data_IF_247919741098
#
_entry.id   IF_247919741098
#
_cell.length_a   1.000
_cell.length_b   1.000
_cell.length_c   1.000
_cell.angle_alpha   90.00
_cell.angle_beta   90.00
_cell.angle_gamma   90.00
#
_symmetry.space_group_name_H-M   'P 1'
#
loop_
_entity.id
_entity.type
_entity.pdbx_description
1 polymer ?
#
# COMPACT_ATOMS: atom_id res chain seq x y z
N UNK A 1 -26.17 12.61 -42.71
CA UNK A 1 -25.85 11.10 -42.85
C UNK A 1 -24.89 11.35 -41.42
N UNK A 2 -25.79 10.47 -40.17
CA UNK A 2 -24.52 10.74 -39.13
C UNK A 2 -24.84 9.21 -38.67
N UNK A 3 -22.98 8.59 -38.53
CA UNK A 3 -22.34 7.82 -38.70
C UNK A 3 -22.07 7.12 -36.78
N UNK A 4 -23.06 6.60 -36.39
CA UNK A 4 -22.83 6.21 -34.97
C UNK A 4 -22.00 5.47 -34.77
N UNK A 5 -21.09 5.19 -34.06
CA UNK A 5 -20.10 4.20 -34.10
C UNK A 5 -20.58 3.79 -32.21
N UNK A 6 -20.31 2.21 -32.43
CA UNK A 6 -20.97 1.28 -31.37
C UNK A 6 -20.12 0.91 -30.08
N UNK A 7 -20.53 1.66 -29.33
CA UNK A 7 -19.81 1.25 -27.92
C UNK A 7 -19.62 -0.07 -27.47
N UNK A 8 -18.62 -0.94 -27.51
CA UNK A 8 -18.76 -2.21 -27.23
C UNK A 8 -18.33 -2.32 -25.55
N UNK A 9 -19.86 -2.08 -24.69
CA UNK A 9 -19.83 -2.86 -23.41
C UNK A 9 -18.77 -4.05 -23.08
N UNK A 10 -17.65 -3.76 -22.35
CA UNK A 10 -17.02 -5.05 -21.84
C UNK A 10 -17.59 -5.41 -20.61
N UNK A 11 -18.81 -6.14 -20.91
CA UNK A 11 -19.31 -6.69 -19.36
C UNK A 11 -18.08 -7.64 -19.06
N UNK A 12 -17.35 -7.23 -17.94
CA UNK A 12 -16.48 -8.37 -16.86
C UNK A 12 -17.67 -9.21 -16.15
N UNK A 13 -17.47 -10.45 -16.64
CA UNK A 13 -17.91 -10.98 -16.15
C UNK A 13 -17.46 -11.96 -14.70
N UNK A 14 -17.40 -10.77 -13.43
CA UNK A 14 -16.73 -11.33 -11.97
C UNK A 14 -17.54 -12.55 -11.68
N UNK A 15 -16.90 -13.56 -11.68
CA UNK A 15 -16.69 -14.94 -11.05
C UNK A 15 -16.31 -14.60 -9.53
N UNK A 16 -17.01 -14.78 -8.62
CA UNK A 16 -17.04 -14.65 -7.34
C UNK A 16 -16.09 -16.16 -7.09
N UNK A 17 -14.76 -16.03 -6.63
CA UNK A 17 -14.08 -17.07 -5.54
C UNK A 17 -14.70 -17.72 -4.43
N UNK A 18 -15.40 -16.67 -3.28
CA UNK A 18 -16.01 -16.88 -2.21
C UNK A 18 -17.37 -16.03 -2.25
N UNK A 19 -18.11 -16.70 -2.10
CA UNK A 19 -19.84 -16.15 -1.60
C UNK A 19 -19.39 -17.01 -0.06
N UNK A 20 -18.85 -15.66 0.47
CA UNK A 20 -19.22 -15.76 1.97
C UNK A 20 -20.50 -15.79 2.02
N UNK A 21 -20.95 -16.32 3.21
CA UNK A 21 -22.57 -16.43 3.41
C UNK A 21 -23.20 -14.55 3.66
N UNK A 22 -23.80 -14.30 3.06
CA UNK A 22 -24.16 -13.40 3.52
C UNK A 22 -24.67 -12.59 4.63
N UNK A 23 -23.97 -11.76 5.45
CA UNK A 23 -23.79 -11.45 6.72
C UNK A 23 -25.14 -10.82 7.08
N UNK A 24 -25.80 -11.47 8.07
CA UNK A 24 -26.81 -10.81 8.18
C UNK A 24 -26.80 -9.51 9.23
N UNK A 25 -27.56 -8.24 8.71
CA UNK A 25 -27.22 -6.91 9.56
C UNK A 25 -26.91 -7.31 11.14
N UNK A 26 -26.37 -6.74 11.30
CA UNK A 26 -25.41 -6.64 13.10
C UNK A 26 -24.36 -7.15 13.13
N UNK A 27 -23.91 -8.72 12.88
CA UNK A 27 -22.45 -9.02 13.41
C UNK A 27 -21.44 -8.81 12.03
N UNK A 28 -20.72 -7.81 12.58
CA UNK A 28 -19.31 -7.53 12.12
C UNK A 28 -18.03 -8.23 12.72
N UNK A 29 -18.03 -9.28 11.87
CA UNK A 29 -17.29 -10.56 11.64
C UNK A 29 -16.01 -9.79 11.47
N UNK A 30 -15.16 -9.39 12.73
CA UNK A 30 -14.28 -8.55 12.24
C UNK A 30 -13.25 -9.67 12.74
N UNK A 31 -12.96 -10.42 13.23
CA UNK A 31 -12.09 -11.48 13.53
C UNK A 31 -11.82 -12.52 12.49
N UNK A 32 -12.61 -12.72 11.37
CA UNK A 32 -11.98 -13.78 9.97
C UNK A 32 -11.12 -13.37 9.83
N UNK A 33 -10.28 -14.42 8.72
CA UNK A 33 -9.11 -14.03 8.77
C UNK A 33 -8.88 -15.41 7.00
N UNK A 34 -8.44 -14.91 6.21
CA UNK A 34 -8.09 -15.86 5.13
C UNK A 34 -6.97 -15.30 4.60
N UNK A 35 -5.64 -16.79 4.26
CA UNK A 35 -5.00 -16.56 4.00
C UNK A 35 -5.04 -17.27 2.32
N UNK A 36 -4.45 -16.29 0.99
CA UNK A 36 -4.05 -16.91 -0.03
C UNK A 36 -2.89 -17.28 -0.16
N UNK A 37 -2.35 -18.72 -0.84
CA UNK A 37 -1.22 -18.86 -1.19
C UNK A 37 -1.39 -19.18 -2.63
N UNK A 38 -0.99 -18.39 -3.49
CA UNK A 38 -0.57 -18.35 -4.54
C UNK A 38 0.40 -19.24 -4.99
N UNK A 39 0.22 -20.34 -5.98
CA UNK A 39 0.76 -21.82 -6.27
C UNK A 39 1.51 -20.71 -7.65
N UNK A 40 2.71 -21.36 -8.48
CA UNK A 40 3.07 -20.93 -9.91
C UNK A 40 1.96 -20.98 -10.84
N UNK A 41 1.33 -19.95 -11.12
CA UNK A 41 1.25 -18.89 -12.09
C UNK A 41 0.17 -20.24 -13.42
N UNK A 42 1.18 -21.34 -14.03
CA UNK A 42 0.82 -22.13 -14.90
C UNK A 42 -0.03 -23.23 -14.38
N UNK A 43 -0.26 -23.15 -12.94
CA UNK A 43 -1.49 -24.07 -12.20
C UNK A 43 -2.84 -23.75 -12.37
N UNK A 44 -2.65 -22.60 -12.41
CA UNK A 44 -3.75 -21.67 -11.81
C UNK A 44 -4.57 -22.04 -10.79
N UNK A 45 -3.57 -22.83 -9.75
CA UNK A 45 -4.41 -22.45 -8.49
C UNK A 45 -3.70 -22.09 -7.02
N UNK A 46 -4.28 -22.20 -6.12
CA UNK A 46 -4.12 -21.26 -4.96
C UNK A 46 -4.58 -22.33 -3.78
N UNK A 47 -3.49 -22.45 -2.96
CA UNK A 47 -3.84 -22.66 -1.50
C UNK A 47 -4.67 -21.55 -0.42
N UNK A 48 -5.84 -21.85 0.04
CA UNK A 48 -6.31 -21.19 0.66
C UNK A 48 -6.75 -21.57 2.25
N UNK A 49 -6.89 -20.79 2.93
CA UNK A 49 -6.84 -20.90 4.47
C UNK A 49 -7.85 -20.28 5.10
N UNK A 50 -9.02 -20.38 5.38
CA UNK A 50 -10.23 -19.77 6.14
C UNK A 50 -10.14 -20.05 7.76
N UNK A 51 -10.27 -18.66 8.60
CA UNK A 51 -10.43 -18.96 9.87
C UNK A 51 -11.84 -18.12 9.95
N UNK A 52 -12.85 -19.08 10.38
CA UNK A 52 -14.22 -18.27 10.06
C UNK A 52 -14.88 -18.73 11.18
N UNK A 53 -16.05 -18.24 11.80
CA UNK A 53 -17.10 -18.33 13.07
C UNK A 53 -18.11 -19.08 12.28
N UNK A 54 -19.19 -19.93 13.21
CA UNK A 54 -20.34 -19.93 12.63
C UNK A 54 -20.58 -19.71 13.58
N UNK A 55 -22.04 -18.49 13.50
CA UNK A 55 -22.69 -17.88 14.67
C UNK A 55 -24.16 -18.59 14.60
N UNK A 56 -25.10 -18.89 13.61
CA UNK A 56 -26.28 -19.77 13.68
C UNK A 56 -26.63 -20.44 14.67
N UNK A 57 -27.32 -19.63 16.21
CA UNK A 57 -27.14 -20.69 17.39
C UNK A 57 -27.68 -22.24 16.85
N UNK A 58 -27.30 -23.53 17.47
CA UNK A 58 -28.10 -24.63 17.60
C UNK A 58 -28.04 -25.35 15.74
N UNK A 59 -26.92 -24.31 15.27
CA UNK A 59 -26.18 -25.72 13.85
C UNK A 59 -25.45 -26.07 14.40
N UNK A 60 -25.28 -27.58 13.53
CA UNK A 60 -24.12 -28.77 13.74
C UNK A 60 -23.27 -28.98 12.72
N UNK A 61 -24.08 -28.12 11.50
CA UNK A 61 -23.12 -28.32 9.93
C UNK A 61 -22.74 -26.30 9.91
N UNK A 62 -21.29 -26.40 9.20
CA UNK A 62 -21.28 -25.13 8.24
C UNK A 62 -21.00 -25.59 7.11
N UNK A 63 -21.56 -24.74 5.92
CA UNK A 63 -21.50 -24.66 4.55
C UNK A 63 -20.98 -24.13 3.83
N UNK A 64 -19.67 -23.96 3.37
CA UNK A 64 -18.83 -23.25 2.26
C UNK A 64 -18.74 -23.44 1.24
N UNK A 65 -19.49 -22.37 0.44
CA UNK A 65 -19.65 -22.82 -1.14
C UNK A 65 -18.78 -22.26 -2.07
N UNK A 66 -18.60 -23.63 -2.74
CA UNK A 66 -17.34 -23.41 -4.00
C UNK A 66 -18.16 -22.73 -5.21
N UNK A 67 -17.42 -21.67 -5.96
CA UNK A 67 -17.74 -21.34 -7.22
C UNK A 67 -17.59 -22.49 -8.68
N UNK A 68 -18.74 -21.84 -9.45
CA UNK A 68 -18.92 -22.61 -10.20
C UNK A 68 -17.81 -22.59 -11.15
N UNK A 69 -17.03 -23.95 -11.56
CA UNK A 69 -16.02 -23.78 -12.32
C UNK A 69 -14.44 -23.86 -11.80
N UNK A 70 -15.03 -24.23 -10.41
CA UNK A 70 -13.65 -24.46 -9.36
C UNK A 70 -13.39 -25.90 -9.33
N UNK A 71 -12.43 -26.48 -9.24
CA UNK A 71 -12.08 -27.41 -8.47
C UNK A 71 -10.97 -27.43 -6.80
N UNK A 72 -11.40 -28.39 -6.40
CA UNK A 72 -10.84 -27.88 -4.88
C UNK A 72 -10.19 -29.27 -4.48
N UNK A 73 -9.29 -29.67 -3.93
CA UNK A 73 -8.45 -30.21 -3.54
C UNK A 73 -7.75 -30.10 -1.97
N UNK A 74 -7.21 -31.61 -1.65
CA UNK A 74 -6.70 -31.18 -0.20
C UNK A 74 -6.78 -30.41 0.80
N UNK A 75 -8.32 -30.94 1.14
CA UNK A 75 -9.14 -30.73 1.96
C UNK A 75 -9.36 -31.09 3.42
N UNK A 76 -8.73 -30.07 4.39
CA UNK A 76 -8.51 -30.41 5.89
C UNK A 76 -9.58 -29.02 6.59
N UNK A 77 -10.28 -29.42 7.82
CA UNK A 77 -10.54 -28.57 8.29
C UNK A 77 -10.81 -29.39 10.41
N UNK A 78 -10.14 -27.71 11.05
CA UNK A 78 -10.02 -28.45 12.09
C UNK A 78 -10.89 -26.95 13.15
N UNK A 79 -11.65 -27.60 14.27
CA UNK A 79 -11.94 -26.80 15.10
C UNK A 79 -10.52 -26.06 16.21
N UNK A 80 -10.88 -24.82 15.89
CA UNK A 80 -9.87 -24.20 16.46
C UNK A 80 -9.86 -23.88 17.96
N UNK A 81 -11.13 -24.17 18.35
CA UNK A 81 -11.13 -24.39 19.89
C UNK A 81 -10.19 -25.42 20.30
N UNK A 82 -10.46 -26.49 20.24
CA UNK A 82 -9.52 -27.74 20.27
C UNK A 82 -8.63 -28.13 19.77
N UNK A 83 -8.30 -27.80 18.46
CA UNK A 83 -7.06 -28.13 17.31
C UNK A 83 -7.08 -29.69 16.71
N UNK A 84 -8.91 -30.21 16.92
CA UNK A 84 -9.02 -31.56 16.07
C UNK A 84 -9.63 -31.52 15.08
N UNK A 85 -9.57 -32.53 14.25
CA UNK A 85 -9.73 -32.16 12.61
C UNK A 85 -11.68 -32.85 12.87
N UNK A 86 -11.71 -31.62 11.99
CA UNK A 86 -13.81 -32.04 11.93
C UNK A 86 -13.69 -33.37 10.61
N UNK A 87 -14.98 -33.72 10.70
CA UNK A 87 -15.60 -34.52 9.63
C UNK A 87 -16.01 -33.57 8.27
N UNK A 88 -15.92 -33.72 7.61
CA UNK A 88 -16.44 -32.94 5.83
C UNK A 88 -16.76 -33.87 4.70
N UNK A 89 -17.68 -33.14 4.11
CA UNK A 89 -18.52 -33.71 3.07
C UNK A 89 -17.87 -32.49 1.92
N UNK A 90 -17.66 -33.04 0.61
CA UNK A 90 -16.75 -33.03 -0.26
C UNK A 90 -17.70 -32.72 -1.85
N UNK A 91 -18.59 -31.90 -2.46
CA UNK A 91 -19.27 -31.78 -3.59
C UNK A 91 -19.25 -31.44 -4.27
N UNK A 92 -19.73 -30.98 -5.54
CA UNK A 92 -19.12 -29.84 -6.63
C UNK A 92 -19.22 -28.58 -6.16
N UNK A 93 -20.33 -28.15 -5.33
CA UNK A 93 -20.83 -26.85 -5.01
C UNK A 93 -20.13 -26.51 -3.39
N UNK A 94 -20.20 -27.47 -3.39
CA UNK A 94 -19.99 -26.92 -1.60
C UNK A 94 -18.98 -27.59 -0.77
N UNK A 95 -18.56 -27.31 0.21
CA UNK A 95 -17.79 -28.37 1.83
C UNK A 95 -18.62 -28.24 2.54
N UNK A 96 -19.31 -29.56 3.00
CA UNK A 96 -20.29 -29.00 4.57
C UNK A 96 -19.42 -29.57 5.59
N UNK A 97 -18.96 -28.71 6.45
CA UNK A 97 -18.57 -29.29 7.38
C UNK A 97 -19.90 -29.79 8.66
N UNK A 98 -19.29 -31.15 9.48
CA UNK A 98 -19.71 -31.63 11.15
C UNK A 98 -18.68 -30.50 12.47
N UNK A 99 -19.80 -29.74 12.78
CA UNK A 99 -19.51 -29.26 13.60
C UNK A 99 -19.24 -29.90 15.21
N UNK A 100 -18.21 -29.80 15.99
CA UNK A 100 -17.70 -30.64 16.92
C UNK A 100 -19.08 -30.77 18.07
N UNK A 101 -19.66 -29.79 17.82
CA UNK A 101 -20.90 -29.16 19.00
C UNK A 101 -21.47 -28.41 18.27
N UNK A 102 -23.06 -28.46 18.61
CA UNK A 102 -24.01 -27.21 18.24
C UNK A 102 -23.51 -26.09 18.31
N UNK A 103 -23.86 -24.92 17.67
CA UNK A 103 -23.14 -23.36 17.95
C UNK A 103 -24.28 -23.15 19.37
N UNK A 104 -23.66 -22.85 20.29
CA UNK A 104 -23.96 -22.32 21.69
C UNK A 104 -25.18 -21.12 21.84
N UNK A 105 -25.58 -20.71 22.61
CA UNK A 105 -26.61 -19.68 22.53
C UNK A 105 -25.66 -18.48 23.09
N UNK A 106 -25.96 -17.25 21.81
CA UNK A 106 -25.07 -16.06 22.09
C UNK A 106 -23.38 -16.89 21.65
N UNK A 107 -22.98 -17.64 21.23
CA UNK A 107 -21.79 -18.13 21.17
C UNK A 107 -21.66 -18.38 19.83
N UNK A 108 -20.24 -19.27 19.44
CA UNK A 108 -20.03 -19.33 17.97
C UNK A 108 -19.34 -20.97 18.15
N UNK A 109 -18.87 -21.43 17.14
CA UNK A 109 -17.99 -22.58 16.37
C UNK A 109 -17.11 -21.84 15.57
N UNK A 110 -15.65 -21.57 16.01
CA UNK A 110 -14.89 -21.55 15.13
C UNK A 110 -14.25 -22.84 14.45
N UNK A 111 -13.70 -22.56 12.87
CA UNK A 111 -12.99 -23.43 12.39
C UNK A 111 -12.43 -22.61 11.31
N UNK A 112 -10.92 -23.80 11.25
CA UNK A 112 -10.30 -23.34 10.38
C UNK A 112 -10.37 -24.43 8.93
N UNK A 113 -10.69 -24.32 7.77
CA UNK A 113 -10.80 -24.79 6.23
C UNK A 113 -9.20 -24.64 5.83
N UNK A 114 -8.99 -25.55 5.19
CA UNK A 114 -7.84 -25.08 4.22
C UNK A 114 -7.81 -26.29 2.85
N UNK A 115 -7.49 -25.77 1.83
CA UNK A 115 -8.10 -26.30 0.61
C UNK A 115 -6.82 -25.66 -0.65
N UNK A 116 -6.78 -26.75 -1.51
CA UNK A 116 -6.29 -25.94 -2.87
C UNK A 116 -7.32 -25.44 -3.84
N UNK A 117 -7.16 -24.37 -4.54
CA UNK A 117 -8.67 -24.17 -5.43
C UNK A 117 -8.18 -23.37 -6.90
N UNK A 118 -8.40 -24.91 -7.65
CA UNK A 118 -8.15 -24.09 -8.94
C UNK A 118 -8.79 -23.37 -10.12
N UNK A 119 -8.51 -22.39 -9.92
CA UNK A 119 -9.40 -21.38 -10.98
C UNK A 119 -8.85 -20.43 -11.57
N UNK A 120 -8.96 -21.15 -12.72
CA UNK A 120 -7.87 -20.32 -14.51
C UNK A 120 -9.11 -19.16 -14.49
N UNK A 121 -9.94 -19.08 -14.39
CA UNK A 121 -10.46 -17.65 -14.25
C UNK A 121 -10.15 -16.25 -13.35
N UNK A 122 -9.70 -16.95 -12.16
CA UNK A 122 -9.53 -16.00 -11.14
C UNK A 122 -7.73 -15.79 -11.05
N UNK A 123 -7.40 -16.61 -11.49
CA UNK A 123 -5.70 -16.55 -11.53
C UNK A 123 -5.36 -16.96 -12.70
N UNK A 124 -5.16 -15.94 -13.76
CA UNK A 124 -4.30 -16.15 -15.11
C UNK A 124 -3.25 -16.10 -15.78
N UNK A 125 -2.34 -16.26 -16.10
CA UNK A 125 -0.99 -16.02 -16.65
C UNK A 125 -1.21 -15.62 -18.07
N UNK A 126 -0.75 -13.98 -18.16
CA UNK A 126 -0.89 -13.62 -19.76
C UNK A 126 0.96 -13.24 -20.02
N UNK A 127 1.04 -13.15 -20.96
CA UNK A 127 2.25 -12.89 -21.36
C UNK A 127 3.32 -11.87 -20.32
N UNK A 128 4.09 -12.71 -19.74
CA UNK A 128 5.36 -11.94 -19.15
C UNK A 128 4.59 -11.63 -17.54
N UNK A 129 3.39 -11.84 -17.24
CA UNK A 129 2.77 -11.27 -16.03
C UNK A 129 1.45 -12.67 -15.68
N UNK A 130 0.82 -12.41 -14.03
CA UNK A 130 0.11 -13.03 -13.93
C UNK A 130 -1.25 -12.20 -12.84
N UNK A 131 -2.23 -12.52 -13.17
CA UNK A 131 -2.89 -11.17 -12.44
C UNK A 131 -3.68 -12.24 -11.35
N UNK A 132 -4.54 -12.14 -10.62
CA UNK A 132 -5.17 -13.05 -9.54
C UNK A 132 -6.41 -12.19 -9.02
N UNK A 133 -7.30 -12.17 -9.11
CA UNK A 133 -8.69 -11.29 -9.03
C UNK A 133 -9.68 -12.23 -8.02
N UNK A 134 -9.71 -11.71 -6.87
CA UNK A 134 -10.39 -12.44 -5.59
C UNK A 134 -11.63 -11.15 -5.08
N UNK A 135 -12.73 -11.51 -4.76
CA UNK A 135 -13.80 -10.63 -3.59
C UNK A 135 -13.09 -10.71 -2.40
N UNK A 136 -13.14 -9.85 -1.65
CA UNK A 136 -12.91 -9.90 -0.20
C UNK A 136 -14.30 -9.94 0.52
N UNK A 137 -14.35 -10.83 1.20
CA UNK A 137 -15.21 -10.73 2.62
C UNK A 137 -14.80 -9.74 3.50
N UNK A 138 -15.72 -9.31 4.86
CA UNK A 138 -14.90 -8.18 5.72
C UNK A 138 -14.02 -9.62 6.74
N UNK A 139 -12.95 -8.67 7.53
CA UNK A 139 -12.01 -9.16 7.92
C UNK A 139 -10.63 -8.73 6.85
N UNK A 140 -8.94 -9.60 7.52
CA UNK A 140 -7.99 -9.62 7.31
C UNK A 140 -7.87 -10.54 6.27
N UNK A 141 -7.32 -10.69 5.38
CA UNK A 141 -6.69 -11.12 4.30
C UNK A 141 -5.10 -10.99 4.31
N UNK A 142 -4.57 -12.26 3.84
CA UNK A 142 -3.11 -11.85 2.98
C UNK A 142 -3.18 -12.56 1.94
N UNK A 143 -2.68 -12.10 1.37
CA UNK A 143 -1.92 -12.88 -0.14
C UNK A 143 -0.58 -13.14 -0.05
N UNK A 144 -0.06 -14.73 -0.43
CA UNK A 144 1.43 -14.51 -0.71
C UNK A 144 1.95 -15.00 -1.90
N UNK A 145 2.41 -14.58 -2.55
CA UNK A 145 3.12 -14.74 -3.87
C UNK A 145 4.02 -16.14 -3.83
N UNK A 146 4.13 -16.58 -5.15
CA UNK A 146 4.83 -17.62 -5.76
C UNK A 146 6.35 -17.02 -5.51
N UNK A 147 7.16 -18.20 -5.03
CA UNK A 147 8.51 -18.18 -4.74
C UNK A 147 8.99 -17.47 -6.40
N UNK A 148 10.35 -16.34 -6.08
CA UNK A 148 10.25 -15.88 -7.66
C UNK A 148 9.66 -14.95 -8.04
N UNK A 149 8.48 -14.64 -7.85
CA UNK A 149 7.80 -13.74 -8.35
C UNK A 149 7.56 -12.33 -7.70
N UNK A 150 7.70 -11.00 -8.05
CA UNK A 150 7.26 -9.83 -7.80
C UNK A 150 5.77 -9.09 -7.70
N UNK A 151 5.89 -8.78 -6.73
CA UNK A 151 4.90 -7.79 -6.82
C UNK A 151 4.51 -6.68 -8.27
N UNK A 152 3.83 -6.35 -8.92
CA UNK A 152 4.25 -5.50 -9.85
C UNK A 152 2.62 -4.57 -9.85
N UNK A 153 1.53 -4.54 -9.02
CA UNK A 153 0.17 -4.08 -8.97
C UNK A 153 -0.79 -4.58 -7.99
N UNK A 154 -1.45 -3.42 -7.30
CA UNK A 154 -2.55 -3.71 -6.26
C UNK A 154 -3.54 -2.78 -6.33
N UNK A 155 -4.70 -2.91 -6.52
CA UNK A 155 -5.46 -2.20 -6.91
C UNK A 155 -6.17 -1.54 -5.40
N UNK A 156 -6.00 -2.01 -4.12
CA UNK A 156 -6.05 -1.92 -2.72
C UNK A 156 -5.06 -1.70 -2.02
N UNK A 157 -5.09 -0.28 -1.43
CA UNK A 157 -4.21 -0.40 -0.36
C UNK A 157 -3.81 -1.78 0.40
N UNK A 158 -2.46 -2.25 0.42
CA UNK A 158 -2.02 -3.29 1.23
C UNK A 158 -0.73 -2.93 1.85
N UNK A 159 -0.71 -3.46 3.10
CA UNK A 159 0.83 -3.66 3.78
C UNK A 159 1.46 -4.80 2.80
N UNK A 160 2.73 -4.20 2.80
CA UNK A 160 3.53 -5.79 1.74
C UNK A 160 4.90 -5.82 2.82
N UNK A 161 4.76 -7.05 2.57
CA UNK A 161 5.71 -8.20 4.07
C UNK A 161 6.75 -9.27 3.40
N UNK A 162 7.29 -9.49 4.20
CA UNK A 162 8.56 -10.74 3.46
C UNK A 162 8.15 -11.71 4.53
N UNK A 163 7.69 -13.08 3.73
CA UNK A 163 7.78 -13.96 4.75
C UNK A 163 8.78 -14.89 5.05
N UNK A 164 8.89 -14.90 6.01
CA UNK A 164 10.42 -15.94 6.11
C UNK A 164 11.46 -17.00 5.66
N UNK A 165 10.99 -17.22 4.17
CA UNK A 165 10.78 -17.90 2.85
C UNK A 165 11.62 -16.76 2.27
N UNK A 166 11.03 -15.61 2.17
CA UNK A 166 11.81 -14.55 1.42
C UNK A 166 10.72 -14.55 0.14
N UNK A 167 9.35 -15.14 0.57
CA UNK A 167 8.51 -14.63 -0.74
C UNK A 167 7.26 -13.05 -0.01
N UNK A 168 6.90 -12.71 -0.99
CA UNK A 168 6.49 -11.70 -0.89
C UNK A 168 4.61 -11.94 -0.56
N UNK A 169 4.38 -11.28 0.74
CA UNK A 169 3.06 -11.03 1.35
C UNK A 169 2.33 -9.83 1.63
N UNK A 170 1.04 -9.57 0.96
CA UNK A 170 0.42 -8.58 1.01
C UNK A 170 -0.75 -8.85 2.08
N UNK A 171 -0.96 -7.67 2.82
CA UNK A 171 -1.76 -8.15 3.88
C UNK A 171 -2.73 -6.87 3.90
N UNK A 172 -4.17 -6.95 3.72
CA UNK A 172 -5.23 -6.14 3.63
C UNK A 172 -6.66 -6.53 4.81
N UNK A 173 -6.96 -5.33 4.97
CA UNK A 173 -7.97 -5.33 6.23
C UNK A 173 -9.27 -4.77 5.36
N UNK A 174 -10.40 -5.42 5.44
CA UNK A 174 -11.27 -5.34 4.68
C UNK A 174 -12.69 -5.04 5.59
N UNK A 175 -13.02 -3.40 5.65
CA UNK A 175 -13.73 -3.00 6.63
C UNK A 175 -15.28 -3.11 5.78
N UNK A 176 -16.62 -3.79 6.93
CA UNK A 176 -17.54 -3.58 5.68
C UNK A 176 -17.98 -2.03 6.49
N UNK A 177 -19.19 -1.52 5.53
CA UNK A 177 -20.00 -2.34 5.10
C UNK A 177 -19.06 -2.00 3.03
N UNK A 178 -18.96 -3.12 2.66
CA UNK A 178 -18.62 -2.89 1.37
C UNK A 178 -17.94 -3.74 0.96
N UNK A 179 -18.39 -4.83 -0.26
CA UNK A 179 -17.71 -5.63 -1.09
C UNK A 179 -16.56 -5.47 -1.85
N UNK A 180 -15.13 -5.65 -1.64
CA UNK A 180 -13.75 -5.32 -2.27
C UNK A 180 -13.19 -5.96 -3.05
N UNK A 181 -12.65 -6.08 -4.20
CA UNK A 181 -12.27 -7.06 -4.86
C UNK A 181 -10.81 -6.79 -5.58
N UNK A 182 -9.93 -7.26 -4.51
CA UNK A 182 -8.96 -7.50 -4.82
C UNK A 182 -7.90 -7.69 -6.04
N UNK A 183 -7.36 -7.27 -6.64
CA UNK A 183 -6.66 -7.68 -8.44
C UNK A 183 -4.95 -7.45 -8.06
N UNK A 184 -4.07 -8.05 -7.92
CA UNK A 184 -3.14 -8.62 -7.87
C UNK A 184 -2.53 -8.68 -8.97
N UNK A 185 -1.49 -7.97 -9.65
CA UNK A 185 -0.40 -8.48 -10.93
C UNK A 185 1.41 -8.48 -10.06
N UNK A 186 1.16 -9.56 -10.83
CA UNK A 186 3.10 -10.08 -10.45
C UNK A 186 3.67 -10.43 -11.96
N UNK A 187 5.06 -10.69 -11.99
CA UNK A 187 6.05 -11.57 -12.70
C UNK A 187 6.71 -12.00 -12.08
N UNK A 188 7.50 -12.47 -12.67
CA UNK A 188 8.77 -13.61 -12.53
C UNK A 188 10.08 -12.66 -12.49
N UNK A 189 10.79 -12.53 -11.36
CA UNK A 189 12.21 -11.69 -11.36
C UNK A 189 12.42 -11.11 -10.07
N UNK A 190 11.62 -11.70 -9.02
CA UNK A 190 12.36 -11.86 -7.53
C UNK A 190 13.50 -13.02 -6.69
N UNK A 191 14.27 -12.80 -6.37
CA UNK A 191 15.33 -13.99 -5.72
C UNK A 191 14.44 -15.02 -5.30
N UNK A 192 15.14 -16.04 -5.33
CA UNK A 192 14.23 -17.11 -5.04
C UNK A 192 15.69 -17.89 -3.77
N UNK A 193 15.10 -19.33 -2.43
CA UNK A 193 16.14 -19.27 -1.81
C UNK A 193 16.68 -18.82 -0.59
N UNK A 194 17.91 -18.52 -0.02
CA UNK A 194 18.45 -17.59 0.87
C UNK A 194 18.77 -16.82 0.70
N UNK A 195 19.11 -16.45 -0.73
CA UNK A 195 19.10 -14.97 -1.33
C UNK A 195 17.85 -13.98 -1.30
N UNK A 196 16.72 -14.78 -0.74
CA UNK A 196 15.39 -13.91 -0.86
C UNK A 196 15.28 -13.63 0.57
N UNK A 197 15.70 -14.57 1.34
CA UNK A 197 15.20 -14.40 3.26
C UNK A 197 15.57 -12.96 3.69
N UNK A 198 14.36 -12.23 4.09
CA UNK A 198 14.81 -11.08 4.90
C UNK A 198 15.81 -10.91 5.87
N UNK A 199 16.74 -10.31 5.84
CA UNK A 199 17.90 -9.83 6.94
C UNK A 199 17.07 -10.21 8.21
N UNK A 200 17.46 -10.42 9.35
CA UNK A 200 17.17 -10.23 10.84
C UNK A 200 16.91 -8.56 11.15
N UNK A 201 16.25 -8.66 11.69
CA UNK A 201 15.51 -7.40 12.15
C UNK A 201 16.64 -7.23 12.84
N UNK A 202 17.95 -6.07 12.51
CA UNK A 202 18.38 -5.82 13.38
C UNK A 202 18.29 -4.42 14.29
N UNK A 203 17.04 -3.71 14.47
CA UNK A 203 16.70 -2.90 14.70
C UNK A 203 15.54 -3.26 16.08
N UNK A 204 16.12 -3.23 17.39
CA UNK A 204 14.84 -2.91 18.37
C UNK A 204 14.72 -1.73 18.30
N UNK A 205 13.80 -1.30 17.61
CA UNK A 205 12.88 0.07 17.58
C UNK A 205 11.83 -0.47 18.32
N UNK A 206 11.90 -0.03 19.43
CA UNK A 206 10.71 -0.04 20.27
C UNK A 206 9.54 0.93 19.71
N UNK A 207 8.41 0.26 19.71
CA UNK A 207 7.18 0.85 19.22
C UNK A 207 7.17 2.07 20.37
N UNK A 208 7.90 2.67 20.55
CA UNK A 208 7.09 4.17 21.14
C UNK A 208 6.11 5.02 20.59
N UNK A 209 5.25 5.38 20.57
CA UNK A 209 4.17 6.07 20.10
C UNK A 209 4.87 7.84 20.04
N UNK A 210 5.15 8.47 19.01
CA UNK A 210 5.18 10.00 18.71
C UNK A 210 5.08 10.39 20.20
N UNK A 211 5.93 11.64 20.34
CA UNK A 211 5.26 12.06 21.31
C UNK A 211 4.34 12.96 21.15
N UNK A 212 3.14 13.16 21.70
CA UNK A 212 2.07 13.58 21.91
C UNK A 212 2.34 15.22 21.35
N UNK A 213 1.60 15.21 19.82
CA UNK A 213 1.82 16.52 19.11
C UNK A 213 1.33 17.75 19.87
N UNK A 214 1.92 18.88 20.14
CA UNK A 214 1.59 20.43 20.88
C UNK A 214 0.35 21.06 20.14
N UNK A 215 -0.23 22.24 20.36
CA UNK A 215 -1.11 22.73 20.28
C UNK A 215 -1.05 23.27 18.83
N UNK A 216 0.59 23.88 18.01
CA UNK A 216 1.10 24.45 17.11
C UNK A 216 0.42 23.45 15.93
N UNK A 217 0.56 21.89 16.18
CA UNK A 217 0.19 21.10 14.94
C UNK A 217 -1.29 21.10 14.56
N UNK A 218 -2.24 21.11 16.03
CA UNK A 218 -3.57 21.28 15.45
C UNK A 218 -4.25 23.00 14.63
N UNK A 219 -3.05 23.77 14.77
CA UNK A 219 -3.22 24.58 13.35
C UNK A 219 -2.89 24.17 11.88
N UNK A 220 -1.55 23.02 11.88
CA UNK A 220 -1.40 23.10 10.68
C UNK A 220 -2.41 21.71 10.33
N UNK A 221 -3.29 21.23 11.18
CA UNK A 221 -4.24 20.68 10.62
C UNK A 221 -5.59 21.12 9.79
N UNK A 222 -5.52 22.34 9.37
CA UNK A 222 -6.98 23.34 9.46
C UNK A 222 -6.14 23.34 7.97
N UNK A 223 -4.92 23.95 7.62
CA UNK A 223 -4.07 23.80 6.34
C UNK A 223 -3.60 22.60 5.80
N UNK A 224 -3.69 21.35 6.27
CA UNK A 224 -3.41 20.23 5.80
C UNK A 224 -5.26 20.04 4.76
N UNK A 225 -6.39 20.29 5.32
CA UNK A 225 -7.57 20.00 5.03
C UNK A 225 -7.69 20.40 4.25
N UNK A 226 -7.70 21.74 3.82
CA UNK A 226 -8.15 22.72 2.76
C UNK A 226 -6.47 22.76 1.44
N UNK A 227 -5.94 22.20 1.71
CA UNK A 227 -4.73 22.19 0.40
C UNK A 227 -4.52 20.87 -0.26
N UNK A 228 -4.71 21.13 -1.46
CA UNK A 228 -4.96 20.05 -2.57
C UNK A 228 -3.38 19.90 -2.86
N UNK A 229 -2.54 19.04 -2.04
CA UNK A 229 -1.22 18.51 -1.98
C UNK A 229 -0.69 17.22 -2.45
N UNK A 230 -0.19 17.04 -3.10
CA UNK A 230 0.36 15.63 -3.64
C UNK A 230 2.09 15.91 -4.00
N UNK A 231 2.39 15.04 -3.57
CA UNK A 231 4.02 14.64 -2.95
C UNK A 231 4.93 13.41 -4.23
N UNK A 232 5.39 13.37 -5.32
CA UNK A 232 6.01 12.03 -5.52
C UNK A 232 7.61 12.26 -5.79
N UNK A 233 7.97 11.26 -4.63
CA UNK A 233 9.45 10.95 -4.54
C UNK A 233 9.73 9.71 -6.04
N UNK A 234 10.89 10.02 -6.42
CA UNK A 234 11.75 9.16 -6.89
C UNK A 234 13.08 9.12 -6.74
N UNK A 235 12.92 7.56 -6.05
CA UNK A 235 14.39 7.33 -5.66
C UNK A 235 15.62 7.10 -6.67
N UNK A 236 16.62 7.38 -6.89
CA UNK A 236 17.44 7.01 -6.96
C UNK A 236 18.71 6.17 -7.09
N UNK A 237 19.45 6.13 -7.64
CA UNK A 237 20.50 4.57 -7.21
C UNK A 237 20.84 4.85 -5.47
N UNK A 238 20.54 4.21 -5.39
CA UNK A 238 20.70 3.62 -3.61
C UNK A 238 21.96 4.35 -3.10
N UNK A 239 23.45 3.94 -3.99
CA UNK A 239 24.62 4.24 -3.83
C UNK A 239 24.59 5.93 -3.57
N UNK A 240 23.33 6.81 -3.93
CA UNK A 240 23.50 8.43 -3.96
C UNK A 240 23.03 9.02 -2.83
N UNK A 241 22.19 7.78 -2.37
CA UNK A 241 21.47 8.40 -1.20
C UNK A 241 20.55 9.47 -1.12
N UNK A 242 20.42 9.61 -2.78
CA UNK A 242 19.27 10.52 -3.39
C UNK A 242 18.30 10.12 -4.09
N UNK A 243 17.04 11.15 -3.75
CA UNK A 243 15.69 11.26 -4.47
C UNK A 243 15.39 12.31 -4.98
N UNK A 244 14.85 12.34 -6.23
CA UNK A 244 14.63 13.70 -6.68
C UNK A 244 12.86 14.01 -6.01
N UNK A 245 12.21 14.93 -6.37
CA UNK A 245 10.70 15.14 -5.83
C UNK A 245 9.81 15.95 -6.50
N UNK A 246 8.68 15.45 -7.08
CA UNK A 246 7.99 17.20 -7.10
C UNK A 246 6.74 17.00 -6.21
N UNK A 247 6.61 18.40 -5.96
CA UNK A 247 5.30 18.63 -5.37
C UNK A 247 4.05 19.57 -5.39
N UNK A 248 3.06 19.45 -6.03
CA UNK A 248 2.09 20.02 -6.34
C UNK A 248 1.26 20.78 -5.09
N UNK A 249 1.32 22.17 -4.97
CA UNK A 249 0.56 22.90 -4.19
C UNK A 249 -0.73 23.72 -4.50
N UNK A 250 -1.35 24.03 -3.99
CA UNK A 250 -2.26 25.24 -4.02
C UNK A 250 -2.17 26.44 -2.88
N UNK A 251 -2.00 27.16 -3.52
CA UNK A 251 -2.01 28.52 -2.52
C UNK A 251 -3.34 29.36 -2.61
N UNK A 252 -4.30 29.39 -1.28
CA UNK A 252 -5.26 30.16 -1.24
C UNK A 252 -5.51 31.17 -0.33
N UNK A 253 -4.29 31.45 0.28
CA UNK A 253 -4.15 32.71 1.51
C UNK A 253 -3.84 33.90 0.67
N UNK A 254 -4.66 35.22 1.07
CA UNK A 254 -4.63 35.66 0.26
C UNK A 254 -2.83 37.08 1.11
N UNK A 255 -2.22 37.52 -0.03
CA UNK A 255 -1.54 38.28 0.25
C UNK A 255 0.02 37.59 0.41
N UNK A 256 -0.34 35.86 0.53
CA UNK A 256 0.90 34.90 0.53
C UNK A 256 1.73 34.78 -0.99
N UNK A 257 2.93 35.38 -1.10
CA UNK A 257 4.12 35.81 -2.43
C UNK A 257 4.82 34.75 -2.67
N UNK A 258 5.35 33.86 -1.52
CA UNK A 258 6.14 33.06 -1.77
C UNK A 258 6.28 31.80 -0.87
N UNK A 259 7.17 30.13 -0.96
CA UNK A 259 6.41 29.22 -0.51
C UNK A 259 8.22 29.01 -0.37
N UNK A 260 7.90 27.95 1.30
CA UNK A 260 9.11 28.40 2.01
C UNK A 260 9.62 26.57 2.21
N UNK A 261 10.59 25.97 2.07
CA UNK A 261 10.89 24.55 2.34
C UNK A 261 11.71 24.70 3.08
N UNK A 262 11.50 23.84 4.62
CA UNK A 262 12.67 23.84 5.69
C UNK A 262 13.56 22.65 4.84
N UNK A 263 14.75 22.67 4.81
CA UNK A 263 15.10 21.43 4.41
C UNK A 263 15.51 20.74 5.58
N UNK A 264 15.42 18.96 5.84
CA UNK A 264 15.17 18.21 7.18
C UNK A 264 16.36 18.53 7.54
N UNK A 265 16.82 18.40 8.67
CA UNK A 265 18.44 18.20 9.45
C UNK A 265 19.41 16.89 8.94
N UNK A 266 20.08 16.96 8.50
CA UNK A 266 20.88 15.77 7.60
C UNK A 266 20.88 15.52 6.49
N UNK A 267 19.82 16.45 5.71
CA UNK A 267 19.76 16.17 4.80
C UNK A 267 20.34 17.56 3.67
N UNK A 268 20.47 17.54 2.35
CA UNK A 268 20.75 18.40 1.18
C UNK A 268 19.70 18.70 0.28
N UNK A 269 19.25 19.50 -0.17
CA UNK A 269 18.62 20.52 -0.94
C UNK A 269 19.33 20.83 -2.31
N UNK A 270 19.13 20.33 -3.76
CA UNK A 270 19.83 20.54 -5.17
C UNK A 270 18.90 20.60 -6.02
N UNK A 271 19.42 21.57 -7.09
CA UNK A 271 18.69 21.63 -8.31
C UNK A 271 16.94 22.07 -8.15
N UNK A 272 16.54 23.03 -7.04
CA UNK A 272 15.25 23.54 -6.77
C UNK A 272 14.77 24.43 -7.94
N UNK A 273 13.79 23.80 -8.54
CA UNK A 273 12.78 24.60 -9.99
C UNK A 273 11.40 24.79 -9.23
N UNK A 274 10.70 25.79 -10.01
CA UNK A 274 9.25 26.17 -9.74
C UNK A 274 8.60 26.68 -11.06
N UNK A 275 7.46 26.21 -11.22
CA UNK A 275 6.97 27.05 -12.27
C UNK A 275 5.06 27.13 -12.05
N UNK A 276 4.54 27.88 -12.00
CA UNK A 276 2.95 28.31 -11.88
C UNK A 276 2.35 26.61 -13.06
N UNK A 277 1.28 25.96 -12.39
CA UNK A 277 1.03 24.85 -12.91
C UNK A 277 -0.28 25.26 -14.40
N UNK A 278 -0.69 26.62 -13.67
CA UNK A 278 -2.15 26.92 -14.81
C UNK A 278 -1.27 27.64 -15.87
N UNK A 279 -0.29 28.33 -15.69
CA UNK A 279 0.52 29.26 -16.92
C UNK A 279 1.70 28.54 -17.66
N UNK A 280 2.43 27.51 -16.84
CA UNK A 280 3.92 26.96 -17.31
C UNK A 280 4.78 28.60 -16.96
N UNK A 281 4.87 29.26 -16.23
CA UNK A 281 5.57 30.53 -15.78
C UNK A 281 6.78 30.01 -14.89
N UNK A 282 7.23 30.27 -14.83
CA UNK A 282 8.86 29.48 -14.30
C UNK A 282 9.06 30.94 -13.61
N UNK A 283 8.99 30.20 -12.15
CA UNK A 283 9.55 30.86 -10.54
C UNK A 283 10.59 30.86 -10.29
N UNK A 284 11.12 32.06 -9.32
CA UNK A 284 12.36 32.39 -8.98
C UNK A 284 12.33 32.03 -7.48
N UNK A 285 13.56 30.87 -7.51
CA UNK A 285 13.82 30.75 -5.90
C UNK A 285 15.00 30.95 -5.78
N UNK A 286 15.46 30.81 -4.53
CA UNK A 286 16.70 30.84 -4.37
C UNK A 286 16.78 30.24 -2.64
N UNK A 287 17.91 29.54 -2.52
CA UNK A 287 18.19 28.49 -1.33
C UNK A 287 19.33 29.56 -0.46
N UNK A 288 19.01 29.92 0.62
CA UNK A 288 19.10 30.37 2.01
C UNK A 288 19.98 29.50 3.18
N UNK A 289 20.81 29.17 3.36
CA UNK A 289 21.24 28.84 4.97
C UNK A 289 21.98 29.87 5.93
N UNK A 290 21.43 29.36 7.46
CA UNK A 290 21.67 29.97 8.56
C UNK A 290 21.09 31.59 8.60
N UNK A 291 22.45 32.26 8.89
CA UNK A 291 22.20 33.96 8.82
C UNK A 291 21.94 34.91 7.68
N UNK A 292 21.55 33.95 6.45
CA UNK A 292 21.26 34.79 5.16
C UNK A 292 19.16 34.76 5.63
N UNK A 293 19.03 33.66 6.04
CA UNK A 293 17.08 33.52 6.80
C UNK A 293 17.51 34.49 7.39
N UNK A 294 18.30 34.73 8.60
CA UNK A 294 17.88 35.90 9.32
C UNK A 294 17.80 37.46 9.16
N UNK A 295 18.95 37.22 8.38
CA UNK A 295 19.55 38.40 7.63
C UNK A 295 18.26 38.97 6.18
N UNK A 296 17.48 38.14 6.12
CA UNK A 296 16.24 38.50 4.81
C UNK A 296 14.76 38.43 5.91
N UNK A 297 14.89 38.33 6.74
CA UNK A 297 14.10 38.05 8.04
C UNK A 297 12.91 37.24 7.86
N UNK A 298 13.06 36.30 6.89
CA UNK A 298 12.42 34.91 6.69
C UNK A 298 11.75 34.18 8.33
N UNK A 299 10.51 34.49 8.37
CA UNK A 299 10.18 33.51 9.19
C UNK A 299 9.45 32.13 8.64
N UNK A 300 10.00 30.67 9.71
CA UNK A 300 10.49 29.21 9.15
C UNK A 300 9.47 28.80 10.22
N UNK A 301 9.06 29.38 11.37
CA UNK A 301 8.57 28.53 12.43
C UNK A 301 9.40 27.96 13.60
N UNK A 302 10.47 28.13 13.30
CA UNK A 302 11.29 26.97 14.13
C UNK A 302 12.66 28.03 14.21
N UNK A 303 13.43 27.75 15.29
CA UNK A 303 14.85 28.71 15.52
C UNK A 303 15.63 28.35 14.25
N UNK A 304 16.48 28.93 13.29
CA UNK A 304 17.56 29.34 12.85
C UNK A 304 18.66 28.68 13.42
N UNK A 305 19.04 27.92 12.99
CA UNK A 305 21.12 27.02 13.53
C UNK A 305 21.85 27.56 11.99
N UNK A 306 23.21 27.49 12.46
CA UNK A 306 23.88 27.65 11.29
C UNK A 306 23.79 26.63 10.20
N UNK A 307 23.22 25.71 10.80
CA UNK A 307 22.86 24.65 9.39
C UNK A 307 21.51 24.41 9.12
N UNK A 308 20.89 25.21 9.21
CA UNK A 308 19.09 25.44 8.64
C UNK A 308 19.46 25.79 7.58
N UNK A 309 18.39 25.14 6.77
CA UNK A 309 18.82 25.39 5.09
C UNK A 309 17.46 25.56 4.46
N UNK A 310 16.75 26.70 3.89
CA UNK A 310 15.99 26.66 3.11
C UNK A 310 15.80 26.79 1.93
N UNK A 311 14.74 26.46 1.12
CA UNK A 311 14.43 26.84 -0.30
C UNK A 311 12.95 27.71 -0.68
N UNK A 312 13.46 28.85 -0.75
CA UNK A 312 12.24 30.06 -1.22
C UNK A 312 11.94 30.12 -2.91
N UNK A 313 10.78 29.80 -2.51
CA UNK A 313 10.21 30.23 -4.48
C UNK A 313 9.15 31.13 -3.63
N UNK A 314 9.53 32.33 -5.07
CA UNK A 314 8.95 33.39 -5.18
C UNK A 314 7.78 33.49 -6.04
N UNK A 315 6.32 33.94 -5.83
CA UNK A 315 5.14 33.85 -6.97
C UNK A 315 4.74 35.54 -7.12
N UNK A 316 3.38 35.76 -7.85
CA UNK A 316 2.67 36.67 -7.56
C UNK A 316 1.89 36.40 -6.11
N UNK A 317 1.49 37.68 -5.51
CA UNK A 317 0.62 37.43 -4.42
C UNK A 317 -0.72 37.55 -4.72
N UNK A 318 -1.23 35.98 -3.80
CA UNK A 318 -2.46 35.42 -3.92
C UNK A 318 -3.32 37.00 -4.00
N UNK A 319 -4.22 37.05 -5.00
CA UNK A 319 -5.50 38.11 -4.13
C UNK A 319 -6.72 37.32 -3.53
N UNK A 320 -7.43 38.09 -2.51
CA UNK A 320 -8.77 38.00 -2.53
C UNK A 320 -9.54 36.57 -3.44
N UNK A 321 -10.02 35.75 -3.11
CA UNK A 321 -10.67 34.44 -3.99
C UNK A 321 -9.99 34.23 -5.04
N UNK A 322 -9.06 34.53 -4.92
CA UNK A 322 -7.60 33.49 -6.04
C UNK A 322 -6.86 32.71 -5.60
N UNK A 323 -6.44 31.77 -6.14
CA UNK A 323 -5.59 30.38 -6.20
C UNK A 323 -4.45 30.36 -6.86
N UNK A 324 -3.22 30.18 -6.41
CA UNK A 324 -2.12 29.67 -7.36
C UNK A 324 -1.87 28.23 -7.20
N UNK A 325 -2.04 27.51 -8.18
CA UNK A 325 -0.99 26.28 -8.17
C UNK A 325 0.02 25.93 -8.75
N UNK A 326 0.88 25.94 -7.73
CA UNK A 326 2.36 25.79 -7.77
C UNK A 326 2.89 24.12 -8.25
N UNK A 327 4.07 23.80 -8.81
CA UNK A 327 4.85 22.48 -8.77
C UNK A 327 6.14 23.09 -8.50
N UNK A 328 6.67 22.63 -7.40
CA UNK A 328 8.04 22.62 -6.70
C UNK A 328 8.95 21.32 -7.05
N UNK A 329 9.63 21.24 -7.28
CA UNK A 329 10.73 20.45 -7.67
C UNK A 329 12.16 20.47 -7.27
N UNK A 330 12.74 19.42 -6.80
CA UNK A 330 14.00 19.77 -5.89
C UNK A 330 14.48 17.89 -5.99
N UNK A 331 15.98 17.78 -5.39
CA UNK A 331 16.53 16.40 -5.61
C UNK A 331 17.67 17.21 -3.97
N UNK A 332 16.65 15.81 -3.22
CA UNK A 332 17.66 15.43 -1.77
C UNK A 332 18.37 14.29 -1.78
N UNK A 333 19.36 14.68 -1.37
CA UNK A 333 19.92 13.79 -0.25
C UNK A 333 20.43 13.77 0.82
N UNK A 334 20.01 12.60 1.46
CA UNK A 334 19.18 11.89 2.75
C UNK A 334 19.56 10.63 3.29
N UNK A 335 21.39 10.62 3.44
CA UNK A 335 21.48 9.12 3.80
C UNK A 335 20.50 8.22 5.27
N UNK A 336 20.16 9.14 5.93
CA UNK A 336 19.19 8.95 6.96
C UNK A 336 17.85 8.17 6.90
N UNK A 337 17.43 8.87 5.07
CA UNK A 337 16.12 8.08 4.88
C UNK A 337 16.04 7.59 3.64
N UNK A 338 17.52 7.66 3.00
CA UNK A 338 17.38 6.54 1.97
C UNK A 338 18.67 6.30 2.04
N UNK A 339 18.99 4.50 1.69
CA UNK A 339 20.10 3.91 1.95
C UNK A 339 20.24 2.51 1.63
N UNK A 340 21.39 1.93 1.02
CA UNK A 340 21.67 0.52 0.79
C UNK A 340 22.05 0.48 2.81
N UNK A 341 21.14 -1.37 2.96
CA UNK A 341 21.22 -1.98 4.30
C UNK A 341 21.48 -3.29 3.69
N UNK A 342 23.05 -4.00 3.75
CA UNK A 342 23.43 -5.23 3.08
C UNK A 342 23.07 -4.97 1.54
N UNK A 343 22.40 -5.68 0.92
CA UNK A 343 21.71 -5.52 -0.50
C UNK A 343 20.10 -5.26 -0.66
N UNK A 344 19.64 -4.52 0.53
CA UNK A 344 18.52 -3.79 0.85
C UNK A 344 18.61 -2.42 0.22
N UNK A 345 17.94 -1.92 -0.10
CA UNK A 345 17.37 -0.41 -0.35
C UNK A 345 16.39 -0.14 0.98
N UNK A 346 16.32 1.01 1.13
CA UNK A 346 16.20 1.35 2.32
C UNK A 346 15.60 2.50 2.30
N UNK A 347 14.08 2.69 2.45
CA UNK A 347 14.00 4.09 2.35
C UNK A 347 12.50 4.70 3.94
N UNK A 348 12.87 5.45 4.39
CA UNK A 348 12.51 5.45 5.69
C UNK A 348 12.21 7.40 5.61
N UNK A 349 10.76 7.91 5.77
CA UNK A 349 10.63 9.07 5.61
C UNK A 349 9.23 9.27 6.59
N UNK A 350 8.52 10.08 7.88
CA UNK A 350 7.52 10.81 7.78
C UNK A 350 7.23 11.35 6.17
N UNK A 351 5.33 10.95 6.08
CA UNK A 351 5.26 11.56 5.13
C UNK A 351 3.33 12.03 5.41
N UNK A 352 3.67 13.54 5.47
CA UNK A 352 2.88 14.77 6.19
C UNK A 352 1.91 15.26 4.97
N UNK A 353 1.91 14.78 3.91
CA UNK A 353 0.91 15.18 2.62
C UNK A 353 -0.27 14.25 2.51
N UNK A 354 -1.47 14.55 2.02
CA UNK A 354 -2.55 13.79 2.03
C UNK A 354 -2.20 12.65 0.97
N UNK A 355 -1.62 13.02 -0.37
CA UNK A 355 -1.51 11.76 -0.83
C UNK A 355 0.26 12.48 -1.11
N UNK A 356 1.21 10.76 -1.51
CA UNK A 356 2.27 10.63 -1.40
C UNK A 356 2.66 9.44 -2.08
N UNK A 357 3.45 9.59 -3.34
CA UNK A 357 3.96 8.65 -3.85
C UNK A 357 5.56 8.34 -3.78
N UNK A 358 5.98 6.90 -3.62
CA UNK A 358 7.55 6.70 -4.01
C UNK A 358 7.56 5.66 -4.99
N UNK A 359 8.42 6.21 -6.02
CA UNK A 359 8.98 5.25 -6.87
C UNK A 359 10.52 4.71 -7.08
N UNK A 360 10.47 3.66 -6.54
CA UNK A 360 11.28 2.62 -6.06
C UNK A 360 12.19 3.09 -8.01
N UNK A 361 13.65 2.54 -7.58
CA UNK A 361 14.60 3.15 -8.88
C UNK A 361 14.46 1.69 -9.98
N UNK A 362 14.40 1.93 -11.14
CA UNK A 362 14.64 1.51 -11.97
C UNK A 362 15.52 -0.07 -11.85
N UNK A 363 15.22 -1.19 -11.99
CA UNK A 363 15.53 -2.48 -11.68
C UNK A 363 15.39 -3.03 -10.28
N UNK A 364 14.44 -2.55 -9.96
CA UNK A 364 14.65 -2.89 -7.97
C UNK A 364 13.01 -3.33 -8.09
N UNK A 365 12.92 -3.95 -7.03
CA UNK A 365 11.45 -4.48 -7.30
C UNK A 365 11.37 -4.14 -5.02
N UNK A 366 9.46 -4.16 -5.34
CA UNK A 366 9.30 -4.36 -3.40
C UNK A 366 9.49 -5.49 -2.75
N UNK A 367 10.23 -5.40 -1.58
CA UNK A 367 10.01 -6.74 -1.03
C UNK A 367 9.45 -5.91 0.85
N UNK A 368 8.79 -5.36 1.30
CA UNK A 368 8.28 -4.47 2.37
C UNK A 368 7.74 -3.36 2.41
N UNK A 369 6.55 -2.81 2.31
CA UNK A 369 6.25 -1.27 2.66
C UNK A 369 5.28 -1.86 3.95
N UNK A 370 5.88 -0.54 4.97
CA UNK A 370 4.89 -0.63 6.56
C UNK A 370 3.84 -0.36 7.00
N UNK A 371 3.08 0.29 5.84
CA UNK A 371 2.11 1.03 5.57
C UNK A 371 1.37 1.04 4.03
N UNK A 372 -0.17 0.49 4.34
CA UNK A 372 -0.78 0.21 3.58
C UNK A 372 -0.72 1.11 2.25
N UNK A 373 -0.22 0.61 0.56
CA UNK A 373 -0.71 1.45 -0.37
C UNK A 373 -0.96 0.52 -1.82
N UNK A 374 -1.44 1.54 -2.47
CA UNK A 374 -1.74 0.98 -4.02
C UNK A 374 -0.69 0.86 -4.90
N UNK A 375 -0.44 -0.36 -5.16
CA UNK A 375 0.90 -0.40 -5.97
C UNK A 375 0.89 -0.81 -7.30
N UNK A 376 1.94 -0.12 -8.10
CA UNK A 376 1.76 0.21 -9.59
C UNK A 376 3.19 0.01 -10.54
N UNK A 377 3.35 -0.22 -11.18
CA UNK A 377 4.09 -0.20 -12.57
C UNK A 377 4.28 0.99 -13.10
N UNK A 378 5.21 1.87 -13.05
CA UNK A 378 5.16 2.80 -14.47
C UNK A 378 6.07 2.37 -15.89
N UNK A 379 5.46 3.05 -16.49
CA UNK A 379 5.92 3.06 -18.46
C UNK A 379 7.86 2.04 -18.24
N UNK A 380 8.34 2.86 -17.49
CA UNK A 380 9.86 2.81 -17.52
C UNK A 380 10.32 0.99 -16.75
N UNK A 381 9.48 0.70 -15.55
CA UNK A 381 8.93 -0.60 -15.35
C UNK A 381 9.64 -0.88 -14.04
N UNK A 382 9.24 0.52 -13.42
CA UNK A 382 9.66 0.84 -11.86
C UNK A 382 8.22 0.69 -11.14
N UNK A 383 8.39 0.47 -9.59
CA UNK A 383 7.81 0.04 -9.00
C UNK A 383 7.07 1.73 -8.23
N UNK A 384 5.97 1.76 -7.96
CA UNK A 384 5.16 2.59 -7.57
C UNK A 384 4.01 2.49 -6.39
N UNK A 385 4.39 3.22 -5.15
CA UNK A 385 3.66 3.24 -4.37
C UNK A 385 2.95 4.08 -4.15
N UNK A 386 1.27 4.46 -4.14
CA UNK A 386 0.64 5.49 -3.50
C UNK A 386 0.25 6.00 -2.22
N UNK A 387 -0.08 6.58 -1.64
CA UNK A 387 -0.23 6.46 -0.26
C UNK A 387 -1.34 7.45 0.17
N UNK A 388 -2.02 7.17 0.93
CA UNK A 388 -3.50 8.34 1.00
C UNK A 388 -3.15 8.73 2.67
N UNK A 389 -2.49 9.51 2.99
CA UNK A 389 -2.85 10.33 4.20
C UNK A 389 -4.18 10.89 4.63
N UNK A 390 -5.05 10.21 5.30
CA UNK A 390 -6.28 10.52 6.04
C UNK A 390 -6.56 11.19 7.20
N UNK A 391 -4.96 11.23 8.11
CA UNK A 391 -4.84 11.68 9.11
C UNK A 391 -3.93 12.94 9.65
N UNK A 392 -4.80 13.61 11.05
CA UNK A 392 -3.87 14.66 10.96
C UNK A 392 -2.41 14.80 11.55
N UNK A 393 -1.61 13.63 11.46
CA UNK A 393 -0.19 13.50 11.63
C UNK A 393 -0.06 12.85 10.42
N UNK A 394 1.56 12.99 10.73
CA UNK A 394 2.44 11.95 9.55
C UNK A 394 2.39 10.77 9.28
N UNK A 395 2.58 9.96 8.38
CA UNK A 395 2.75 8.36 8.27
C UNK A 395 4.10 8.40 8.36
N UNK A 396 4.69 7.34 8.91
CA UNK A 396 6.06 6.80 9.19
C UNK A 396 6.16 5.56 8.46
N UNK A 397 6.87 5.93 7.08
CA UNK A 397 6.74 4.97 5.96
C UNK A 397 8.11 4.32 5.54
N UNK A 398 7.94 2.96 5.80
CA UNK A 398 9.30 1.96 5.67
C UNK A 398 9.10 1.22 4.91
N UNK A 399 10.00 1.55 3.64
CA UNK A 399 10.31 0.64 2.47
C UNK A 399 11.23 -0.45 2.10
N UNK A 400 10.96 -1.12 1.90
CA UNK A 400 12.20 -2.41 1.53
C UNK A 400 12.13 -2.75 0.18
N UNK A 401 13.09 -2.43 -0.93
CA UNK A 401 13.40 -3.34 -2.29
C UNK A 401 14.57 -3.95 -2.39
N UNK A 402 14.62 -4.66 -3.31
CA UNK A 402 16.01 -5.72 -3.57
C UNK A 402 16.35 -5.27 -5.21
N UNK A 403 17.22 -5.43 -5.26
CA UNK A 403 17.92 -5.33 -7.15
C UNK A 403 17.20 -6.41 -7.68
N UNK A 404 16.52 -6.76 -9.14
CA UNK A 404 16.37 -7.89 -10.02
C UNK A 404 17.46 -8.29 -9.86
N UNK A 405 17.16 -9.60 -10.03
CA UNK A 405 18.42 -10.73 -10.56
C UNK A 405 19.36 -10.07 -12.09
N UNK A 406 20.16 -9.69 -12.56
CA UNK A 406 20.64 -9.55 -13.92
C UNK A 406 20.08 -10.86 -14.56
N UNK A 407 19.55 -10.19 -16.13
CA UNK A 407 19.32 -11.17 -16.83
C UNK A 407 20.48 -11.38 -18.17
#
# INVERSE_FOLDING_TARGET
>A
MTIATPRAAIAACVISLTAAPAAQPGDARVDEYTRYELLPPETSSVKVMYELSATTEGARTYTDRLPAGTTVSGVAVTDMMTGTPLTFAVTANAITVTLARPVPSKGQGRIRIEKTVKSPQAYKQTSGAATFTVPLGAGRHDLVLPAGYELIGSNIPARVLAEEDGRTKLDVMNVPPGDATLVVTLRAGALTGDAARPAPLTNNRSWEPPPAQGPTERARLAERAHLDRDIVYFLQAPSTNAFSLYHDYTESRPGTDKYINVVRTGSRSSNPSAYILDTGEVLKHETLKGAEITAKQIQIGETVTPDTEIVVIYFPAVQPGQTVRLRLAETYTAPQSYRLDGSDLVFERSLGRTRNSVVLPSGWYLTASSIPAVVSETADKSIRLDFVNNRPDSLDVYIKGRKRPGR
#
